data_IF_455205279854
#
_entry.id   IF_455205279854
#
_cell.length_a   1.000
_cell.length_b   1.000
_cell.length_c   1.000
_cell.angle_alpha   90.00
_cell.angle_beta   90.00
_cell.angle_gamma   90.00
#
_symmetry.space_group_name_H-M   'P 1'
#
loop_
_entity.id
_entity.type
_entity.pdbx_description
1 polymer ?
#
# COMPACT_ATOMS: atom_id res chain seq x y z
N UNK A 1 -114.52 122.22 73.76
CA UNK A 1 -114.16 120.74 74.10
C UNK A 1 -114.58 119.60 72.52
N UNK A 2 -115.55 120.03 71.62
CA UNK A 2 -115.85 118.81 70.57
C UNK A 2 -114.65 119.19 69.37
N UNK A 3 -114.42 120.74 69.19
CA UNK A 3 -113.39 121.02 68.22
C UNK A 3 -111.69 120.44 68.59
N UNK A 4 -111.52 120.23 69.64
CA UNK A 4 -110.09 119.69 70.17
C UNK A 4 -110.07 117.70 70.06
N UNK A 5 -111.13 117.28 70.60
CA UNK A 5 -111.29 116.00 70.24
C UNK A 5 -111.20 115.41 69.25
N UNK A 6 -111.93 116.49 68.04
CA UNK A 6 -112.09 115.60 66.71
C UNK A 6 -110.54 115.54 65.98
N UNK A 7 -109.95 116.81 66.32
CA UNK A 7 -108.43 116.91 65.84
C UNK A 7 -107.60 116.12 66.28
N UNK A 8 -107.86 115.58 67.32
CA UNK A 8 -106.84 114.25 67.95
C UNK A 8 -107.10 113.21 67.65
N UNK A 9 -108.28 112.75 67.66
CA UNK A 9 -108.71 111.65 67.20
C UNK A 9 -108.53 111.68 65.26
N UNK A 10 -108.83 112.60 64.44
CA UNK A 10 -108.30 112.92 62.95
C UNK A 10 -106.75 112.30 63.15
N UNK A 11 -106.12 112.92 63.39
CA UNK A 11 -104.19 113.03 63.90
C UNK A 11 -103.87 111.48 64.44
N UNK A 12 -104.52 110.89 65.44
CA UNK A 12 -104.55 109.19 65.81
C UNK A 12 -105.13 108.25 64.70
N UNK A 13 -105.99 108.56 63.42
CA UNK A 13 -106.35 107.80 62.81
C UNK A 13 -105.37 108.19 61.59
N UNK A 14 -104.97 108.79 61.00
CA UNK A 14 -104.27 109.50 59.65
C UNK A 14 -102.74 108.76 60.96
N UNK A 15 -102.29 108.99 61.63
CA UNK A 15 -100.55 107.97 62.26
C UNK A 15 -101.21 106.43 62.25
N UNK A 16 -102.63 106.12 62.24
CA UNK A 16 -102.87 104.45 62.26
C UNK A 16 -102.54 104.32 60.68
N UNK A 17 -103.20 104.86 60.26
CA UNK A 17 -103.19 104.71 58.79
C UNK A 17 -101.74 104.60 57.90
N UNK A 18 -100.88 105.76 58.32
CA UNK A 18 -99.61 105.89 57.76
C UNK A 18 -98.76 104.26 58.37
N UNK A 19 -98.80 103.99 59.58
CA UNK A 19 -98.09 102.77 59.72
C UNK A 19 -98.71 101.28 59.14
N UNK A 20 -100.05 100.99 58.78
CA UNK A 20 -100.77 100.33 58.50
C UNK A 20 -100.03 100.47 56.77
N UNK A 21 -100.24 101.28 56.58
CA UNK A 21 -99.40 101.37 54.48
C UNK A 21 -97.94 101.15 54.60
N UNK A 22 -97.30 101.67 55.99
CA UNK A 22 -95.71 101.59 55.91
C UNK A 22 -95.21 99.99 56.21
N UNK A 23 -96.48 99.86 56.89
CA UNK A 23 -96.46 97.78 56.95
C UNK A 23 -96.72 97.44 55.62
N UNK A 24 -97.55 97.50 55.16
CA UNK A 24 -98.43 97.23 54.10
C UNK A 24 -97.42 97.39 52.66
N UNK A 25 -96.54 98.14 52.90
CA UNK A 25 -95.22 98.82 51.31
C UNK A 25 -94.06 97.86 51.71
N UNK A 26 -93.97 97.58 53.59
CA UNK A 26 -92.55 97.09 53.89
C UNK A 26 -93.11 95.20 53.31
N UNK A 27 -93.61 94.90 53.72
CA UNK A 27 -94.29 93.41 53.28
C UNK A 27 -94.07 93.38 51.52
N UNK A 28 -94.57 94.91 50.86
CA UNK A 28 -94.79 94.41 49.58
C UNK A 28 -93.10 94.52 48.84
N UNK A 29 -92.82 95.48 49.45
CA UNK A 29 -90.92 95.64 49.04
C UNK A 29 -90.09 94.51 49.27
N UNK A 30 -90.58 94.23 50.52
CA UNK A 30 -89.89 92.29 51.11
C UNK A 30 -90.18 91.27 50.22
N UNK A 31 -92.03 91.33 49.62
CA UNK A 31 -92.20 89.86 48.99
C UNK A 31 -91.66 90.20 47.32
N UNK A 32 -91.31 91.86 46.95
CA UNK A 32 -90.51 91.71 45.49
C UNK A 32 -89.56 91.51 45.04
N UNK A 33 -88.31 91.99 46.77
CA UNK A 33 -86.94 91.46 46.99
C UNK A 33 -87.08 89.77 47.22
N UNK A 34 -87.73 88.94 47.77
CA UNK A 34 -88.28 87.57 48.06
C UNK A 34 -88.12 87.26 46.62
N UNK A 35 -89.12 87.31 46.41
CA UNK A 35 -89.58 87.12 44.05
C UNK A 35 -88.11 87.30 43.59
N UNK A 36 -87.70 87.77 43.55
CA UNK A 36 -86.14 88.79 42.72
C UNK A 36 -85.42 87.40 42.93
N UNK A 37 -84.82 86.62 44.47
CA UNK A 37 -84.11 86.09 44.78
C UNK A 37 -84.50 84.65 44.39
N UNK A 38 -85.83 84.21 45.13
CA UNK A 38 -86.35 83.04 44.37
C UNK A 38 -85.74 82.83 42.94
N UNK A 39 -86.48 83.82 41.73
CA UNK A 39 -86.27 83.78 40.48
C UNK A 39 -84.44 83.39 40.45
N UNK A 40 -84.14 84.05 40.80
CA UNK A 40 -82.23 84.05 41.24
C UNK A 40 -82.06 82.58 40.81
N UNK A 41 -82.28 82.21 42.44
CA UNK A 41 -82.07 80.53 42.76
C UNK A 41 -82.87 79.56 41.97
N UNK A 42 -83.78 79.58 41.43
CA UNK A 42 -84.30 79.12 40.31
C UNK A 42 -83.60 79.08 38.98
N UNK A 43 -83.32 80.11 38.49
CA UNK A 43 -82.45 80.05 37.34
C UNK A 43 -81.20 78.86 37.65
N UNK A 44 -80.55 79.63 38.69
CA UNK A 44 -79.42 78.49 39.14
C UNK A 44 -79.39 77.35 39.35
N UNK A 45 -80.93 76.69 40.52
CA UNK A 45 -80.86 75.79 40.31
C UNK A 45 -80.69 74.70 39.06
N UNK A 46 -81.64 75.16 38.36
CA UNK A 46 -81.97 74.90 36.70
C UNK A 46 -80.28 74.70 35.76
N UNK A 47 -79.85 75.56 35.87
CA UNK A 47 -77.91 75.41 35.20
C UNK A 47 -77.70 74.74 35.86
N UNK A 48 -77.76 74.39 37.40
CA UNK A 48 -77.24 72.98 38.14
C UNK A 48 -77.86 71.67 37.27
N UNK A 49 -78.70 71.82 37.82
CA UNK A 49 -79.75 70.15 37.25
C UNK A 49 -79.21 69.98 35.56
N UNK A 50 -78.95 71.19 34.61
CA UNK A 50 -78.48 70.96 33.21
C UNK A 50 -77.06 70.07 33.37
N UNK A 51 -76.49 70.46 34.06
CA UNK A 51 -74.88 70.44 34.07
C UNK A 51 -74.51 69.39 34.93
N UNK A 52 -75.47 69.01 35.87
CA UNK A 52 -75.31 67.58 36.16
C UNK A 52 -75.87 66.38 35.49
N UNK A 53 -77.21 66.94 34.51
CA UNK A 53 -77.59 65.87 33.79
C UNK A 53 -76.70 65.87 32.45
N UNK A 54 -75.62 66.57 32.12
CA UNK A 54 -74.84 66.53 31.08
C UNK A 54 -73.87 65.51 31.67
N UNK A 55 -73.15 65.83 32.87
CA UNK A 55 -71.78 65.04 33.45
C UNK A 55 -72.76 63.97 34.01
N UNK A 56 -73.44 63.55 34.46
CA UNK A 56 -73.79 61.66 34.27
C UNK A 56 -74.23 61.68 33.12
N UNK A 57 -74.64 62.24 31.57
CA UNK A 57 -74.36 61.29 30.36
C UNK A 57 -72.92 60.90 30.30
N UNK A 58 -72.18 61.86 30.30
CA UNK A 58 -70.85 61.50 30.65
C UNK A 58 -69.96 60.75 31.09
N UNK A 59 -70.14 60.29 32.15
CA UNK A 59 -70.08 59.43 33.23
C UNK A 59 -70.41 57.93 32.47
N UNK A 60 -71.72 57.80 32.41
CA UNK A 60 -72.31 56.72 31.63
C UNK A 60 -71.24 56.30 30.48
N UNK A 61 -71.41 57.59 29.13
CA UNK A 61 -70.43 57.08 28.03
C UNK A 61 -68.65 56.79 28.48
N UNK A 62 -68.62 57.57 29.56
CA UNK A 62 -67.17 57.34 30.23
C UNK A 62 -67.13 55.65 30.82
N UNK A 63 -67.44 54.91 30.67
CA UNK A 63 -68.00 53.44 31.78
C UNK A 63 -68.64 52.77 30.38
N UNK A 64 -69.13 52.88 29.86
CA UNK A 64 -69.58 52.31 28.84
C UNK A 64 -67.97 52.29 27.56
N UNK A 65 -67.19 53.12 27.52
CA UNK A 65 -65.92 52.79 26.87
C UNK A 65 -64.49 52.46 27.94
N UNK A 66 -65.13 52.49 28.90
CA UNK A 66 -64.35 51.55 29.86
C UNK A 66 -64.42 50.01 29.89
N UNK A 67 -65.89 49.98 29.74
CA UNK A 67 -66.09 48.34 29.88
C UNK A 67 -66.04 47.71 29.02
N UNK A 68 -65.88 48.33 27.35
CA UNK A 68 -65.77 47.76 26.06
C UNK A 68 -63.91 47.38 26.20
N UNK A 69 -63.12 48.57 25.85
CA UNK A 69 -61.72 48.76 26.50
C UNK A 69 -61.66 47.26 27.66
N UNK A 70 -61.85 47.18 28.62
CA UNK A 70 -61.58 45.96 29.46
C UNK A 70 -61.97 44.82 28.68
N UNK A 71 -63.06 44.40 27.75
CA UNK A 71 -63.24 43.58 27.22
C UNK A 71 -62.51 43.40 26.31
N UNK A 72 -61.79 44.00 25.30
CA UNK A 72 -60.95 44.10 24.53
C UNK A 72 -59.82 43.86 25.07
N UNK A 73 -59.40 44.57 25.73
CA UNK A 73 -57.87 44.05 27.27
C UNK A 73 -58.07 42.50 27.21
N UNK A 74 -59.68 41.86 27.89
CA UNK A 74 -59.39 40.29 28.29
C UNK A 74 -59.47 39.61 27.41
N UNK A 75 -60.25 40.06 26.25
CA UNK A 75 -59.88 38.78 24.69
C UNK A 75 -58.26 38.88 24.36
N UNK A 76 -57.67 39.77 24.33
CA UNK A 76 -56.42 39.84 24.22
C UNK A 76 -55.37 39.37 24.60
N UNK A 77 -55.68 39.49 26.37
CA UNK A 77 -54.64 38.45 26.86
C UNK A 77 -55.05 36.98 27.04
N UNK A 78 -56.95 36.72 26.78
CA UNK A 78 -56.95 35.12 26.31
C UNK A 78 -56.61 34.79 24.91
N UNK A 79 -56.06 35.34 24.35
CA UNK A 79 -55.64 35.25 22.91
C UNK A 79 -54.26 35.02 23.03
N UNK A 80 -53.58 35.77 23.62
CA UNK A 80 -51.91 35.59 24.31
C UNK A 80 -51.46 34.75 24.94
N UNK A 81 -52.78 34.13 25.78
CA UNK A 81 -52.31 33.20 26.75
C UNK A 81 -52.81 31.59 26.10
N UNK A 82 -53.52 31.77 24.65
CA UNK A 82 -53.63 30.95 24.40
C UNK A 82 -52.42 30.27 22.94
N UNK A 83 -51.87 31.47 22.34
CA UNK A 83 -50.71 31.53 21.70
C UNK A 83 -49.58 31.13 22.47
N UNK A 84 -49.62 31.83 24.25
CA UNK A 84 -48.26 31.18 24.57
C UNK A 84 -48.30 29.28 25.30
N UNK A 85 -49.14 29.17 25.31
CA UNK A 85 -49.54 27.86 25.69
C UNK A 85 -49.26 26.85 24.21
N UNK A 86 -49.76 27.38 23.22
CA UNK A 86 -49.49 26.27 22.05
C UNK A 86 -47.71 26.72 21.32
N UNK A 87 -46.88 27.97 21.78
CA UNK A 87 -45.51 27.72 21.58
C UNK A 87 -44.83 27.69 22.14
N UNK A 88 -45.20 26.85 23.80
CA UNK A 88 -44.44 26.28 24.75
C UNK A 88 -44.92 24.84 24.57
N UNK A 89 -45.62 24.55 24.30
CA UNK A 89 -45.89 23.15 23.32
C UNK A 89 -44.96 22.93 22.44
N UNK A 90 -45.07 23.68 21.41
CA UNK A 90 -44.29 23.52 20.03
C UNK A 90 -42.23 23.54 20.43
N UNK A 91 -42.52 24.08 21.30
CA UNK A 91 -40.91 24.37 21.88
C UNK A 91 -40.79 23.15 22.32
N UNK A 92 -41.62 22.42 23.49
CA UNK A 92 -41.03 21.10 24.54
C UNK A 92 -40.91 19.94 23.06
N UNK A 93 -41.65 20.22 22.22
CA UNK A 93 -41.58 18.95 20.92
C UNK A 93 -39.96 19.11 20.40
N UNK A 94 -40.16 20.72 19.96
CA UNK A 94 -38.61 20.66 19.18
C UNK A 94 -37.57 20.59 20.47
N UNK A 95 -37.37 20.73 21.55
CA UNK A 95 -36.63 19.89 22.50
C UNK A 95 -35.94 18.39 22.66
N UNK A 96 -37.54 17.68 22.80
CA UNK A 96 -37.27 16.43 22.17
C UNK A 96 -36.22 15.93 20.83
N UNK A 97 -36.77 16.91 19.80
CA UNK A 97 -35.93 16.64 19.03
C UNK A 97 -34.28 16.75 18.25
N UNK A 98 -34.45 17.77 19.30
CA UNK A 98 -33.26 18.16 19.54
C UNK A 98 -32.12 17.22 20.05
N UNK A 99 -32.92 17.18 21.31
CA UNK A 99 -32.59 15.74 22.38
C UNK A 99 -32.39 14.68 21.48
N UNK A 100 -33.05 14.11 20.68
CA UNK A 100 -32.84 13.03 19.97
C UNK A 100 -31.91 12.89 18.52
N UNK A 101 -31.45 14.44 18.05
CA UNK A 101 -30.26 14.49 16.93
C UNK A 101 -29.27 14.53 17.60
N UNK A 102 -29.32 14.99 19.06
CA UNK A 102 -28.11 15.39 19.41
C UNK A 102 -27.21 13.46 19.93
N UNK A 103 -28.38 12.31 20.29
CA UNK A 103 -27.78 11.26 20.51
C UNK A 103 -27.12 10.37 19.28
N UNK A 104 -28.17 11.16 17.92
CA UNK A 104 -27.67 10.27 16.39
C UNK A 104 -26.72 10.90 16.31
N UNK A 105 -25.62 12.57 16.95
CA UNK A 105 -24.42 13.00 16.64
C UNK A 105 -23.86 11.89 17.49
N UNK A 106 -23.73 11.47 18.55
CA UNK A 106 -23.00 10.99 19.39
C UNK A 106 -22.23 9.67 18.76
N UNK A 107 -23.33 9.06 18.25
CA UNK A 107 -23.75 7.34 17.60
C UNK A 107 -22.42 7.48 16.37
N UNK A 108 -23.02 8.94 15.93
CA UNK A 108 -21.91 8.75 14.33
C UNK A 108 -20.76 8.95 14.49
N UNK A 109 -20.63 10.03 15.79
CA UNK A 109 -18.97 10.21 16.32
C UNK A 109 -18.27 8.86 16.43
N UNK A 110 -18.94 8.44 17.38
CA UNK A 110 -18.68 7.14 17.73
C UNK A 110 -18.15 6.42 16.20
N UNK A 111 -18.97 6.14 15.55
CA UNK A 111 -19.01 5.20 14.25
C UNK A 111 -18.34 5.56 13.17
N UNK A 112 -17.37 7.17 13.04
CA UNK A 112 -16.57 7.56 12.24
C UNK A 112 -15.16 7.45 13.38
N UNK A 113 -14.56 7.47 14.82
CA UNK A 113 -14.14 7.26 15.38
C UNK A 113 -13.63 5.57 15.42
N UNK A 114 -14.07 5.18 15.20
CA UNK A 114 -13.74 3.08 14.81
C UNK A 114 -13.69 3.18 13.38
N UNK A 115 -14.18 3.80 12.77
CA UNK A 115 -14.02 3.70 10.95
C UNK A 115 -12.43 4.35 10.75
N UNK A 116 -11.99 5.60 11.00
CA UNK A 116 -10.58 6.07 11.27
C UNK A 116 -9.74 5.20 11.66
N UNK A 117 -9.79 4.66 13.12
CA UNK A 117 -8.88 3.28 13.29
C UNK A 117 -8.43 2.15 12.33
N UNK A 118 -9.90 2.02 12.05
CA UNK A 118 -9.85 1.04 11.25
C UNK A 118 -9.05 1.61 9.79
N UNK A 119 -9.26 2.36 9.41
CA UNK A 119 -8.09 2.93 8.17
C UNK A 119 -6.91 3.13 8.57
N UNK A 120 -6.58 3.21 9.52
CA UNK A 120 -5.47 3.53 9.85
C UNK A 120 -4.37 2.33 9.98
N UNK A 121 -5.12 1.07 10.50
CA UNK A 121 -4.72 0.07 10.76
C UNK A 121 -4.53 -0.42 9.33
N UNK A 122 -5.22 -0.23 8.24
CA UNK A 122 -5.55 -0.71 6.92
C UNK A 122 -4.08 0.38 6.22
N UNK A 123 -3.82 1.44 6.16
CA UNK A 123 -2.62 2.45 5.96
C UNK A 123 -1.45 1.17 6.04
N UNK A 124 -1.53 1.00 7.59
CA UNK A 124 0.08 0.52 8.19
C UNK A 124 0.31 -0.65 7.26
N UNK A 125 -0.83 -1.85 7.36
CA UNK A 125 -0.58 -2.56 6.70
C UNK A 125 -0.53 -2.65 5.05
N UNK A 126 -1.12 -1.38 4.37
CA UNK A 126 -0.67 -1.51 2.94
C UNK A 126 1.02 -0.99 2.42
N UNK A 127 1.22 -0.18 3.49
CA UNK A 127 2.84 0.22 3.70
C UNK A 127 3.43 -1.01 3.91
N UNK A 128 2.92 -1.86 4.88
CA UNK A 128 4.04 -3.59 5.28
C UNK A 128 4.20 -4.49 3.87
N UNK A 129 2.81 -4.57 2.92
CA UNK A 129 3.00 -5.17 2.09
C UNK A 129 3.03 -4.49 1.06
N UNK A 130 3.20 -3.18 1.18
CA UNK A 130 4.28 -2.12 -0.45
C UNK A 130 5.82 -2.57 0.23
N UNK A 131 6.49 -2.56 1.43
CA UNK A 131 7.48 -3.04 1.62
C UNK A 131 8.05 -4.14 0.78
N UNK A 132 7.26 -5.01 1.85
CA UNK A 132 7.58 -6.81 1.17
C UNK A 132 7.13 -6.87 -0.36
N UNK A 133 6.89 -6.17 -1.32
CA UNK A 133 6.69 -6.35 -2.52
C UNK A 133 8.20 -5.66 -2.85
N UNK A 134 8.15 -4.62 -2.76
CA UNK A 134 9.22 -3.57 -3.02
C UNK A 134 10.54 -4.92 -2.79
N UNK A 135 10.85 -5.61 -1.84
CA UNK A 135 11.71 -6.18 -1.28
C UNK A 135 11.70 -7.55 -2.60
N UNK A 136 10.60 -8.23 -2.89
CA UNK A 136 10.61 -9.46 -3.45
C UNK A 136 10.79 -9.10 -4.91
N UNK A 137 10.31 -7.73 -5.30
CA UNK A 137 10.77 -7.21 -6.58
C UNK A 137 12.70 -6.87 -6.82
N UNK A 138 12.85 -6.49 -5.73
CA UNK A 138 14.54 -6.59 -5.92
C UNK A 138 15.48 -7.94 -5.52
N UNK A 139 14.76 -8.82 -5.04
CA UNK A 139 14.94 -10.52 -4.69
C UNK A 139 15.21 -11.24 -5.98
N UNK A 140 14.42 -11.03 -7.08
CA UNK A 140 13.77 -11.23 -8.22
C UNK A 140 14.69 -10.39 -9.56
N UNK A 141 14.74 -9.12 -8.97
CA UNK A 141 16.12 -8.20 -9.85
C UNK A 141 17.25 -9.26 -10.00
N UNK A 142 18.05 -9.32 -8.65
CA UNK A 142 19.17 -10.20 -8.37
C UNK A 142 18.98 -11.40 -8.54
N UNK A 143 18.25 -12.21 -8.88
CA UNK A 143 18.25 -13.54 -9.29
C UNK A 143 18.05 -14.05 -10.21
N UNK A 144 17.44 -12.93 -11.67
CA UNK A 144 17.58 -13.15 -13.02
C UNK A 144 18.76 -12.62 -12.88
N UNK A 145 19.78 -11.44 -12.61
CA UNK A 145 21.11 -11.13 -13.47
C UNK A 145 21.90 -11.91 -12.66
N UNK A 146 22.07 -12.76 -11.81
CA UNK A 146 22.64 -13.84 -11.16
C UNK A 146 22.26 -15.43 -12.39
N UNK A 147 21.17 -15.24 -12.78
CA UNK A 147 21.23 -16.21 -13.84
C UNK A 147 21.43 -15.75 -15.02
N UNK A 148 21.19 -14.69 -15.59
CA UNK A 148 22.02 -14.69 -16.96
C UNK A 148 23.66 -14.90 -16.71
N UNK A 149 24.19 -14.20 -15.53
CA UNK A 149 25.91 -14.62 -15.42
C UNK A 149 26.50 -16.09 -15.57
N UNK A 150 25.36 -17.17 -14.85
CA UNK A 150 25.29 -18.07 -14.77
C UNK A 150 25.05 -18.85 -16.40
N UNK A 151 24.25 -18.01 -16.79
CA UNK A 151 23.99 -18.47 -18.61
C UNK A 151 25.10 -18.27 -19.66
N UNK A 152 25.93 -17.00 -19.01
CA UNK A 152 27.08 -16.78 -19.69
C UNK A 152 28.52 -16.97 -19.89
N UNK A 153 28.50 -17.71 -18.31
CA UNK A 153 29.56 -18.50 -17.68
C UNK A 153 29.27 -20.44 -18.67
N UNK A 154 28.41 -20.85 -18.86
CA UNK A 154 27.57 -21.48 -19.31
C UNK A 154 28.17 -22.51 -20.85
N UNK A 155 28.14 -20.67 -21.43
CA UNK A 155 28.17 -20.68 -22.73
C UNK A 155 29.91 -20.42 -22.83
N UNK A 156 30.29 -19.71 -22.01
CA UNK A 156 31.79 -19.64 -22.08
C UNK A 156 32.72 -20.80 -21.85
N UNK A 157 31.99 -22.00 -20.92
CA UNK A 157 32.85 -23.33 -20.39
C UNK A 157 32.76 -23.97 -21.96
N UNK A 158 31.28 -23.84 -22.30
CA UNK A 158 31.19 -24.90 -23.53
C UNK A 158 32.34 -24.40 -25.10
N UNK A 159 32.30 -23.34 -24.82
CA UNK A 159 33.11 -23.06 -25.79
C UNK A 159 34.80 -23.24 -25.83
N UNK A 160 35.07 -23.49 -24.55
CA UNK A 160 36.08 -23.84 -23.66
C UNK A 160 36.41 -25.28 -24.09
N UNK A 161 35.09 -26.19 -23.47
CA UNK A 161 35.23 -27.67 -23.41
C UNK A 161 35.19 -27.97 -25.31
N UNK A 162 35.06 -27.37 -26.43
CA UNK A 162 34.95 -27.84 -27.42
C UNK A 162 36.04 -27.55 -28.02
N UNK A 163 37.06 -26.07 -27.69
CA UNK A 163 38.09 -25.76 -28.52
C UNK A 163 39.14 -27.28 -27.25
N UNK A 164 39.38 -27.50 -26.02
CA UNK A 164 39.96 -28.72 -25.55
C UNK A 164 39.60 -29.85 -26.25
N UNK A 165 38.66 -30.19 -26.46
CA UNK A 165 38.10 -31.32 -27.51
C UNK A 165 39.00 -31.24 -28.84
N UNK A 166 38.57 -30.37 -29.56
CA UNK A 166 39.86 -30.42 -30.88
C UNK A 166 41.06 -30.62 -30.63
N UNK A 167 41.68 -30.04 -29.74
CA UNK A 167 42.77 -29.94 -29.18
C UNK A 167 43.53 -30.86 -29.11
N UNK A 168 42.53 -31.74 -28.09
CA UNK A 168 43.14 -33.09 -27.96
C UNK A 168 42.54 -34.25 -28.91
N UNK A 169 41.79 -34.20 -30.01
CA UNK A 169 41.74 -34.69 -31.08
C UNK A 169 43.15 -34.47 -32.20
N UNK A 170 43.70 -33.11 -32.23
CA UNK A 170 44.79 -32.98 -32.80
C UNK A 170 46.14 -33.52 -32.35
N UNK A 171 46.07 -33.35 -31.09
CA UNK A 171 47.20 -33.97 -30.64
C UNK A 171 46.99 -36.01 -30.38
N UNK A 172 45.87 -35.89 -30.50
CA UNK A 172 45.85 -37.68 -30.58
C UNK A 172 46.35 -38.36 -32.03
N UNK A 173 45.70 -37.36 -33.31
CA UNK A 173 45.84 -37.24 -34.59
C UNK A 173 47.93 -37.35 -34.71
N UNK A 174 48.35 -36.55 -34.14
CA UNK A 174 49.90 -36.23 -34.14
C UNK A 174 50.69 -37.33 -33.13
N UNK A 175 50.04 -38.43 -32.52
CA UNK A 175 50.66 -39.09 -31.85
C UNK A 175 50.28 -40.64 -32.83
N UNK A 176 49.04 -40.50 -33.10
CA UNK A 176 49.15 -41.25 -34.00
C UNK A 176 49.56 -41.22 -35.72
N UNK A 177 50.25 -40.45 -35.95
CA UNK A 177 51.11 -39.98 -36.68
C UNK A 177 52.53 -40.22 -36.94
N UNK A 178 53.02 -40.12 -35.56
CA UNK A 178 54.41 -40.03 -34.90
C UNK A 178 54.50 -41.69 -34.80
N UNK A 179 53.53 -42.43 -33.90
CA UNK A 179 53.61 -44.16 -34.16
C UNK A 179 53.42 -44.59 -35.69
N UNK A 180 53.04 -44.15 -36.20
CA UNK A 180 52.91 -44.45 -38.07
C UNK A 180 54.18 -44.39 -38.51
N UNK A 181 55.10 -42.96 -38.32
CA UNK A 181 56.43 -42.88 -38.64
C UNK A 181 57.48 -43.60 -38.16
N UNK A 182 57.16 -43.95 -36.79
CA UNK A 182 57.92 -44.54 -35.80
C UNK A 182 58.25 -46.36 -36.88
N UNK A 183 56.85 -46.50 -36.87
CA UNK A 183 56.72 -48.01 -37.50
C UNK A 183 57.51 -48.36 -38.97
N UNK A 184 57.37 -47.18 -39.75
CA UNK A 184 57.84 -46.83 -40.73
C UNK A 184 59.70 -46.67 -40.98
N UNK A 185 59.92 -46.49 -40.02
CA UNK A 185 61.38 -45.99 -39.64
C UNK A 185 61.71 -47.75 -38.90
N UNK A 186 61.44 -48.39 -39.26
CA UNK A 186 61.67 -49.55 -38.40
C UNK A 186 61.50 -50.92 -39.45
N UNK A 187 62.51 -51.58 -39.25
CA UNK A 187 62.46 -52.85 -40.39
C UNK A 187 61.76 -54.51 -39.55
N UNK A 188 61.42 -54.88 -40.28
CA UNK A 188 60.40 -55.72 -39.73
C UNK A 188 61.36 -56.96 -39.39
N UNK A 189 61.80 -57.12 -38.33
CA UNK A 189 62.48 -58.05 -37.88
C UNK A 189 61.92 -59.33 -37.59
N UNK A 190 60.83 -60.00 -37.72
CA UNK A 190 59.92 -61.01 -37.77
C UNK A 190 60.48 -61.73 -39.21
N UNK A 191 61.26 -61.20 -39.96
CA UNK A 191 62.10 -61.57 -41.10
C UNK A 191 63.60 -62.67 -40.78
N UNK A 192 63.39 -62.16 -39.26
CA UNK A 192 64.85 -62.70 -38.90
C UNK A 192 64.49 -64.34 -38.39
N UNK A 193 65.02 -64.83 -38.38
CA UNK A 193 64.58 -66.40 -37.50
C UNK A 193 65.04 -66.00 -36.31
N UNK A 194 64.29 -66.68 -35.53
CA UNK A 194 64.84 -66.75 -33.75
C UNK A 194 64.53 -65.17 -33.20
N UNK A 195 63.72 -64.48 -33.88
CA UNK A 195 63.38 -62.80 -33.13
C UNK A 195 62.15 -62.93 -33.19
N UNK A 196 61.61 -63.12 -31.85
CA UNK A 196 59.91 -62.93 -31.88
C UNK A 196 59.31 -61.40 -31.46
N UNK A 197 58.52 -61.29 -31.57
CA UNK A 197 57.56 -60.12 -31.40
C UNK A 197 58.24 -59.46 -29.71
N UNK A 198 58.69 -60.04 -28.65
CA UNK A 198 58.98 -59.96 -27.59
C UNK A 198 60.77 -59.25 -27.78
N UNK A 199 61.57 -59.58 -28.39
CA UNK A 199 62.40 -59.99 -28.68
C UNK A 199 62.70 -58.80 -29.44
N UNK A 200 62.11 -58.19 -30.40
CA UNK A 200 62.07 -57.41 -31.26
C UNK A 200 61.92 -55.81 -30.65
N UNK A 201 61.03 -55.79 -29.89
CA UNK A 201 60.64 -55.16 -28.75
C UNK A 201 61.64 -54.46 -27.91
N UNK A 202 62.45 -55.69 -27.52
CA UNK A 202 63.79 -55.36 -26.24
C UNK A 202 65.16 -54.34 -27.37
N UNK A 203 64.98 -55.27 -28.71
CA UNK A 203 66.04 -54.70 -29.39
C UNK A 203 65.68 -53.32 -29.88
N UNK A 204 64.33 -52.89 -30.15
CA UNK A 204 64.16 -51.70 -30.52
C UNK A 204 64.06 -50.74 -29.30
N UNK A 205 63.64 -50.79 -28.41
CA UNK A 205 63.59 -49.98 -26.97
C UNK A 205 65.34 -49.87 -26.44
N UNK A 206 66.43 -50.55 -26.98
CA UNK A 206 67.83 -50.33 -26.96
C UNK A 206 68.27 -49.65 -28.14
N UNK A 207 67.26 -49.21 -29.17
CA UNK A 207 67.89 -48.62 -30.33
C UNK A 207 68.29 -48.82 -31.31
N UNK A 208 68.24 -50.53 -31.41
CA UNK A 208 68.50 -51.38 -32.58
C UNK A 208 67.06 -51.81 -33.68
N UNK A 209 67.02 -50.57 -34.40
CA UNK A 209 65.34 -50.33 -35.15
C UNK A 209 65.49 -50.90 -36.52
N UNK A 210 66.67 -50.48 -37.15
CA UNK A 210 66.64 -51.40 -38.56
C UNK A 210 67.49 -52.66 -38.82
N UNK A 211 67.54 -53.24 -40.23
CA UNK A 211 68.13 -54.20 -40.15
C UNK A 211 69.54 -54.39 -40.46
N UNK A 212 70.10 -53.13 -41.08
CA UNK A 212 71.64 -52.35 -40.93
C UNK A 212 71.63 -52.25 -39.80
N UNK A 213 71.07 -51.31 -38.59
CA UNK A 213 71.74 -51.54 -37.23
C UNK A 213 72.32 -53.16 -36.52
N UNK A 214 71.27 -53.66 -36.67
CA UNK A 214 71.07 -55.03 -36.27
C UNK A 214 72.02 -55.99 -37.12
N UNK A 215 72.31 -55.42 -38.14
CA UNK A 215 73.71 -56.26 -39.00
C UNK A 215 74.93 -55.75 -38.36
N UNK A 216 75.27 -54.63 -37.76
CA UNK A 216 76.11 -54.43 -37.23
C UNK A 216 76.70 -54.30 -35.67
N UNK A 217 75.33 -54.51 -35.60
CA UNK A 217 75.48 -55.21 -33.81
C UNK A 217 76.16 -56.22 -33.28
N UNK A 218 77.07 -56.20 -32.34
CA UNK A 218 77.90 -57.32 -31.88
C UNK A 218 77.24 -58.31 -31.09
N UNK A 219 77.56 -59.77 -31.09
CA UNK A 219 76.68 -60.81 -30.55
C UNK A 219 76.36 -60.29 -29.44
N UNK A 220 77.58 -60.13 -28.65
CA UNK A 220 77.74 -59.85 -27.15
C UNK A 220 76.76 -58.91 -26.80
N UNK A 221 77.09 -57.49 -27.32
CA UNK A 221 76.07 -56.52 -27.13
C UNK A 221 74.33 -56.81 -27.27
N UNK A 222 74.22 -57.50 -28.62
CA UNK A 222 72.41 -58.08 -28.46
C UNK A 222 72.40 -59.03 -27.22
N UNK A 223 73.55 -59.81 -26.90
CA UNK A 223 73.14 -60.97 -25.67
C UNK A 223 73.21 -60.04 -24.33
N UNK A 224 74.16 -59.09 -24.06
CA UNK A 224 73.79 -58.12 -22.78
C UNK A 224 72.24 -57.28 -22.85
N UNK A 225 72.23 -56.92 -24.01
CA UNK A 225 70.61 -56.07 -24.15
C UNK A 225 69.54 -56.94 -23.79
N UNK A 226 69.53 -58.16 -24.34
CA UNK A 226 67.95 -59.15 -23.80
C UNK A 226 68.59 -60.05 -22.70
N UNK A 227 69.70 -59.82 -22.22
CA UNK A 227 69.81 -59.76 -20.35
C UNK A 227 69.46 -59.45 -19.41
N UNK A 228 69.76 -58.19 -20.30
CA UNK A 228 69.36 -56.66 -18.81
C UNK A 228 68.02 -56.66 -18.98
N UNK A 229 67.00 -57.07 -19.58
CA UNK A 229 65.53 -56.95 -20.12
C UNK A 229 64.67 -57.89 -19.55
N UNK A 230 65.48 -58.87 -19.91
CA UNK A 230 64.77 -60.56 -19.02
C UNK A 230 66.09 -61.74 -19.76
N UNK A 231 66.43 -62.26 -18.29
CA UNK A 231 67.70 -63.30 -19.15
C UNK A 231 66.57 -64.47 -19.56
N UNK A 232 64.69 -64.30 -19.47
CA UNK A 232 64.48 -65.58 -19.79
C UNK A 232 64.49 -65.78 -21.40
N UNK A 233 64.56 -64.58 -22.17
CA UNK A 233 65.21 -64.55 -23.46
C UNK A 233 65.72 -65.14 -24.09
N UNK A 234 67.09 -65.15 -23.36
CA UNK A 234 68.52 -66.07 -23.79
C UNK A 234 67.94 -67.77 -23.55
N UNK A 235 66.81 -67.99 -22.94
CA UNK A 235 67.02 -69.53 -23.09
C UNK A 235 66.07 -69.96 -24.31
N UNK A 236 65.17 -68.97 -24.68
CA UNK A 236 64.19 -69.08 -25.97
C UNK A 236 64.79 -69.01 -27.03
N UNK A 237 65.78 -68.18 -27.19
CA UNK A 237 66.41 -67.63 -28.24
C UNK A 237 67.87 -67.23 -28.47
N UNK A 238 68.69 -67.30 -29.96
CA UNK A 238 70.22 -67.54 -29.90
C UNK A 238 70.51 -66.09 -31.10
N UNK A 239 70.97 -65.77 -29.93
CA UNK A 239 71.55 -64.21 -31.03
C UNK A 239 72.70 -64.25 -32.13
N UNK A 240 73.09 -65.30 -31.76
CA UNK A 240 74.46 -65.85 -32.82
C UNK A 240 74.40 -65.45 -34.44
N UNK A 241 73.09 -65.85 -34.78
CA UNK A 241 72.88 -65.66 -36.16
C UNK A 241 71.87 -64.59 -36.86
N UNK A 242 71.61 -63.46 -35.78
CA UNK A 242 71.12 -62.51 -36.18
C UNK A 242 71.67 -61.32 -36.80
N UNK A 243 73.02 -60.99 -36.41
CA UNK A 243 73.65 -60.32 -37.57
C UNK A 243 73.84 -60.54 -39.01
N UNK A 244 73.97 -61.59 -38.95
CA UNK A 244 74.27 -62.08 -40.39
C UNK A 244 72.46 -62.39 -41.38
N UNK A 245 71.57 -62.77 -40.92
CA UNK A 245 70.82 -62.95 -41.19
C UNK A 245 69.67 -61.69 -41.45
N UNK A 246 70.41 -60.50 -40.13
CA UNK A 246 70.06 -58.88 -40.26
C UNK A 246 70.77 -58.73 -41.87
N UNK A 247 71.77 -58.61 -42.24
CA UNK A 247 72.85 -57.87 -43.18
C UNK A 247 72.13 -58.38 -44.62
N UNK A 248 71.84 -60.03 -44.56
CA UNK A 248 71.46 -60.26 -45.86
C UNK A 248 69.83 -59.64 -45.93
N UNK A 249 68.73 -59.41 -44.98
CA UNK A 249 67.23 -58.58 -45.03
C UNK A 249 67.82 -57.37 -45.32
N UNK A 250 69.28 -56.50 -45.18
CA UNK A 250 69.25 -55.36 -45.07
C UNK A 250 69.77 -54.85 -46.44
N UNK A 251 70.27 -56.29 -46.84
CA UNK A 251 71.00 -56.05 -48.91
C UNK A 251 69.86 -56.53 -49.69
N UNK A 252 68.52 -56.79 -48.88
CA UNK A 252 67.20 -57.22 -49.77
C UNK A 252 67.26 -58.44 -50.53
N UNK A 253 68.30 -59.46 -50.26
CA UNK A 253 68.75 -60.87 -50.79
C UNK A 253 67.95 -61.60 -50.06
N UNK A 254 67.28 -61.61 -50.27
CA UNK A 254 65.97 -62.46 -49.08
C UNK A 254 66.19 -64.17 -49.84
N UNK A 255 66.43 -64.47 -50.97
CA UNK A 255 66.93 -66.12 -51.30
C UNK A 255 68.08 -66.59 -50.54
N UNK A 256 69.08 -65.67 -50.20
CA UNK A 256 70.47 -66.08 -49.77
C UNK A 256 69.27 -66.40 -48.26
N UNK A 257 69.17 -65.00 -47.92
CA UNK A 257 68.39 -65.38 -46.05
C UNK A 257 67.64 -66.76 -45.98
N UNK A 258 67.05 -67.01 -46.62
CA UNK A 258 65.70 -68.40 -46.91
C UNK A 258 66.82 -69.38 -47.04
N UNK A 259 67.69 -69.16 -47.79
CA UNK A 259 69.03 -70.38 -47.98
C UNK A 259 69.79 -70.74 -46.57
N UNK A 260 70.05 -69.52 -45.92
CA UNK A 260 70.84 -69.51 -44.49
C UNK A 260 70.09 -69.91 -43.85
N UNK A 261 68.95 -69.27 -43.37
CA UNK A 261 67.88 -69.82 -42.60
C UNK A 261 67.59 -71.48 -42.32
N UNK A 262 67.13 -71.84 -43.61
CA UNK A 262 66.89 -73.39 -44.02
C UNK A 262 68.04 -74.18 -43.24
N UNK A 263 69.15 -74.01 -43.58
CA UNK A 263 70.62 -74.48 -43.28
C UNK A 263 71.05 -74.62 -41.34
N UNK A 264 70.27 -73.24 -41.12
CA UNK A 264 70.18 -72.76 -39.87
C UNK A 264 69.06 -73.99 -38.88
N UNK A 265 68.20 -73.91 -39.83
CA UNK A 265 67.10 -74.97 -39.15
C UNK A 265 67.52 -76.41 -39.13
N UNK A 266 67.58 -76.88 -40.34
CA UNK A 266 68.43 -78.39 -40.35
C UNK A 266 70.03 -78.43 -39.58
N UNK A 267 70.82 -77.44 -39.29
CA UNK A 267 71.61 -77.82 -37.81
C UNK A 267 70.76 -77.97 -36.80
N UNK A 268 69.98 -77.28 -36.11
CA UNK A 268 69.44 -77.11 -35.44
C UNK A 268 68.61 -78.88 -35.35
N UNK A 269 68.28 -79.46 -36.04
CA UNK A 269 67.38 -80.71 -36.75
C UNK A 269 68.69 -81.83 -35.72
N UNK A 270 69.30 -81.71 -36.96
CA UNK A 270 70.85 -82.59 -36.95
C UNK A 270 71.23 -82.48 -35.26
N UNK A 271 71.71 -81.24 -34.84
CA UNK A 271 71.95 -81.44 -33.49
C UNK A 271 71.03 -81.76 -32.41
N UNK A 272 69.83 -81.55 -32.59
CA UNK A 272 68.61 -82.16 -31.86
C UNK A 272 68.27 -83.47 -31.72
N UNK A 273 69.06 -84.08 -32.84
CA UNK A 273 68.45 -85.78 -33.00
C UNK A 273 70.09 -86.19 -32.71
N UNK A 274 70.58 -85.91 -31.86
CA UNK A 274 71.92 -86.04 -31.15
C UNK A 274 71.83 -85.80 -29.99
N UNK A 275 71.34 -85.55 -29.25
CA UNK A 275 70.94 -85.40 -27.82
C UNK A 275 69.47 -85.85 -27.17
#
# INVERSE_FOLDING_TARGET
MANIVDLVLGYQIETAILVVVGLLLGVLISMFYWKGQVYKRDAQIKELETTVEEKDAALGEMRTRSQELLSEKTQEIEDLTTQLKDTKKTLKDREKEIEKLNAQIIQRDETISEQNLQIGLKDESIELMKKEAAELEQMNRDTVSRAEEAEAKGEELEKTVETLENSLEAKTGEAESLKTRIRYMQDDFSNIAGIGPKVSAVLRSAGINTYAKLATADVDRLTEILEKENPSLLRLTDPATWPEQAKLASEEDWEALSALQESLKEKRRSQASTQ
#
